data_IF_137294825552
#
_entry.id   IF_137294825552
#
_cell.length_a   1.000
_cell.length_b   1.000
_cell.length_c   1.000
_cell.angle_alpha   90.00
_cell.angle_beta   90.00
_cell.angle_gamma   90.00
#
_symmetry.space_group_name_H-M   'P 1'
#
loop_
_entity.id
_entity.type
_entity.pdbx_description
1 polymer ?
#
# COMPACT_ATOMS: atom_id res chain seq x y z
N UNK A 1 -14.10 -30.66 -38.47
CA UNK A 1 -14.61 -31.37 -37.75
C UNK A 1 -13.36 -32.24 -36.99
N UNK A 2 -13.33 -32.21 -35.96
CA UNK A 2 -12.73 -33.13 -35.01
C UNK A 2 -12.06 -32.28 -33.61
N UNK A 3 -12.66 -32.14 -32.74
CA UNK A 3 -12.69 -31.59 -31.11
C UNK A 3 -12.50 -32.51 -30.59
N UNK A 4 -10.79 -32.58 -29.80
CA UNK A 4 -10.83 -33.06 -28.13
C UNK A 4 -11.07 -32.42 -27.28
N UNK A 5 -11.94 -33.01 -26.61
CA UNK A 5 -12.35 -32.89 -25.39
C UNK A 5 -11.66 -33.61 -24.42
N UNK A 6 -11.12 -32.71 -23.50
CA UNK A 6 -10.52 -33.17 -22.18
C UNK A 6 -11.81 -33.75 -20.99
N UNK A 7 -11.89 -34.25 -20.36
CA UNK A 7 -12.92 -35.00 -19.30
C UNK A 7 -11.78 -35.20 -18.12
N UNK A 8 -12.15 -34.59 -17.14
CA UNK A 8 -11.57 -34.02 -16.15
C UNK A 8 -12.41 -35.87 -15.36
N UNK A 9 -11.60 -37.14 -14.42
CA UNK A 9 -12.28 -38.10 -14.01
C UNK A 9 -11.64 -38.12 -12.56
N UNK A 10 -12.26 -38.16 -11.57
CA UNK A 10 -12.34 -38.21 -10.60
C UNK A 10 -11.93 -39.69 -10.30
N UNK A 11 -10.95 -40.38 -10.35
CA UNK A 11 -10.54 -41.70 -9.66
C UNK A 11 -9.00 -42.51 -10.26
N UNK A 12 -7.72 -42.46 -9.61
CA UNK A 12 -6.94 -43.43 -9.93
C UNK A 12 -6.27 -43.66 -11.27
N UNK A 13 -4.90 -43.30 -10.89
CA UNK A 13 -3.95 -43.41 -11.83
C UNK A 13 -4.18 -44.17 -13.33
N UNK A 14 -3.36 -43.22 -13.74
CA UNK A 14 -2.43 -43.88 -15.12
C UNK A 14 -1.08 -43.05 -15.56
N UNK A 15 0.31 -43.73 -15.39
CA UNK A 15 1.49 -43.18 -15.79
C UNK A 15 1.89 -43.30 -16.88
N UNK A 16 2.15 -42.35 -18.00
CA UNK A 16 2.95 -42.55 -19.46
C UNK A 16 4.11 -41.68 -18.97
N UNK A 17 5.24 -42.13 -18.91
CA UNK A 17 6.66 -41.74 -18.73
C UNK A 17 7.31 -41.51 -20.43
N UNK A 18 7.74 -40.07 -20.09
CA UNK A 18 8.53 -39.82 -21.36
C UNK A 18 9.75 -39.18 -20.44
N UNK A 19 11.17 -39.26 -20.40
CA UNK A 19 12.52 -38.96 -19.64
C UNK A 19 13.07 -37.56 -19.61
N UNK A 20 13.11 -36.48 -19.02
CA UNK A 20 13.42 -35.43 -18.94
C UNK A 20 13.02 -34.62 -18.56
N UNK A 21 11.98 -34.52 -17.25
CA UNK A 21 11.71 -32.93 -16.69
C UNK A 21 11.55 -33.59 -15.29
N UNK A 22 12.29 -34.06 -14.34
CA UNK A 22 11.93 -34.23 -12.89
C UNK A 22 12.95 -34.23 -11.85
N UNK A 23 12.94 -32.74 -11.48
CA UNK A 23 13.52 -32.31 -10.18
C UNK A 23 13.08 -31.56 -9.56
N UNK A 24 12.46 -30.22 -10.47
CA UNK A 24 12.00 -28.87 -9.86
C UNK A 24 10.63 -29.55 -9.23
N UNK A 25 9.59 -30.13 -9.87
CA UNK A 25 8.53 -30.57 -9.42
C UNK A 25 8.08 -31.37 -8.24
N UNK A 26 8.99 -32.03 -7.50
CA UNK A 26 8.57 -33.04 -6.24
C UNK A 26 8.66 -32.04 -5.01
N UNK A 27 9.40 -30.78 -4.94
CA UNK A 27 9.14 -30.27 -4.02
C UNK A 27 7.73 -29.26 -3.45
N UNK A 28 7.25 -29.10 -4.75
CA UNK A 28 5.83 -28.39 -4.59
C UNK A 28 4.64 -28.94 -3.65
N UNK A 29 4.49 -30.16 -4.09
CA UNK A 29 4.08 -31.31 -3.32
C UNK A 29 4.09 -32.01 -2.11
N UNK A 30 4.89 -32.05 -1.65
CA UNK A 30 5.39 -31.92 0.04
C UNK A 30 4.54 -31.53 0.77
N UNK A 31 4.62 -29.89 0.83
CA UNK A 31 4.20 -29.17 1.86
C UNK A 31 2.81 -28.94 2.13
N UNK A 32 1.77 -29.66 1.37
CA UNK A 32 0.55 -29.76 1.62
C UNK A 32 -0.34 -30.64 2.44
N UNK A 33 0.50 -31.60 3.36
CA UNK A 33 -0.35 -32.87 3.93
C UNK A 33 -0.18 -32.86 5.55
N UNK A 34 -0.07 -31.51 5.81
CA UNK A 34 0.51 -31.39 7.18
C UNK A 34 -0.66 -30.75 7.74
N UNK A 35 -1.46 -30.25 7.11
CA UNK A 35 -2.74 -29.10 7.69
C UNK A 35 -4.37 -29.61 7.79
N UNK A 36 -4.27 -31.14 8.66
CA UNK A 36 -5.73 -31.09 8.41
C UNK A 36 -6.14 -31.79 10.14
N UNK A 37 -5.64 -31.38 11.03
CA UNK A 37 -5.88 -31.93 12.50
C UNK A 37 -5.89 -30.46 12.93
N UNK A 38 -6.07 -29.79 12.98
CA UNK A 38 -7.22 -28.95 14.16
C UNK A 38 -8.31 -28.24 13.82
N UNK A 39 -9.54 -28.43 15.11
CA UNK A 39 -10.72 -27.89 14.89
C UNK A 39 -10.79 -26.16 14.86
N UNK A 40 -11.29 -25.31 14.03
CA UNK A 40 -11.38 -24.10 14.45
C UNK A 40 -11.06 -22.94 13.72
N UNK A 41 -10.69 -22.94 12.27
CA UNK A 41 -9.86 -22.19 11.52
C UNK A 41 -10.65 -21.86 10.71
N UNK A 42 -11.02 -20.37 10.26
CA UNK A 42 -11.69 -19.86 9.55
C UNK A 42 -11.53 -20.17 7.27
N UNK A 43 -12.56 -20.07 6.61
CA UNK A 43 -12.36 -20.28 5.81
C UNK A 43 -11.90 -19.25 4.89
N UNK A 44 -10.89 -19.34 4.08
CA UNK A 44 -10.24 -18.44 3.04
C UNK A 44 -10.82 -17.49 1.92
N UNK A 45 -11.87 -16.17 2.51
CA UNK A 45 -12.25 -15.60 1.47
C UNK A 45 -11.45 -14.83 1.00
N UNK A 46 -10.97 -14.30 -0.50
CA UNK A 46 -10.19 -13.18 -0.49
C UNK A 46 -8.60 -13.23 -0.48
N UNK A 47 -8.26 -13.97 -1.07
CA UNK A 47 -6.39 -13.59 -1.25
C UNK A 47 -5.95 -13.55 -2.18
N UNK A 48 -7.00 -14.35 -3.45
CA UNK A 48 -6.34 -14.03 -5.38
C UNK A 48 -7.25 -13.38 -5.80
N UNK A 49 -6.43 -11.82 -5.68
CA UNK A 49 -6.92 -10.35 -6.17
C UNK A 49 -6.21 -9.68 -6.71
N UNK A 50 -4.38 -9.74 -6.57
CA UNK A 50 -3.87 -9.15 -6.33
C UNK A 50 -2.37 -9.45 -7.52
N UNK A 51 -2.41 -9.61 -8.68
CA UNK A 51 -1.51 -9.72 -9.53
C UNK A 51 -2.26 -10.08 -10.97
N UNK A 52 -2.87 -8.54 -11.41
CA UNK A 52 -3.09 -8.29 -12.62
C UNK A 52 -3.43 -6.53 -13.04
N UNK A 53 -2.86 -5.85 -11.92
CA UNK A 53 -2.82 -4.27 -12.50
C UNK A 53 -1.68 -3.90 -12.10
N UNK A 54 -0.51 -3.86 -12.50
CA UNK A 54 0.71 -2.57 -13.04
C UNK A 54 0.78 -2.52 -14.46
N UNK A 55 0.05 -1.31 -14.92
CA UNK A 55 0.49 -1.06 -16.10
C UNK A 55 1.97 -0.18 -16.10
N UNK A 56 2.75 -0.62 -16.34
CA UNK A 56 3.88 0.14 -16.98
C UNK A 56 4.05 0.72 -18.51
N UNK A 57 4.07 2.03 -18.56
CA UNK A 57 4.15 2.60 -19.71
C UNK A 57 5.57 3.13 -20.10
N UNK A 58 5.98 2.13 -21.07
CA UNK A 58 7.27 2.79 -21.78
C UNK A 58 6.89 3.83 -23.05
N UNK A 59 7.24 4.79 -23.12
CA UNK A 59 7.13 5.72 -24.13
C UNK A 59 8.86 5.35 -25.11
N UNK A 60 8.32 4.85 -26.13
CA UNK A 60 9.11 4.81 -27.25
C UNK A 60 8.77 5.40 -28.79
N UNK A 61 8.95 6.41 -28.99
CA UNK A 61 9.01 6.79 -30.31
C UNK A 61 8.92 6.15 -31.22
N UNK A 62 7.65 5.91 -32.04
CA UNK A 62 7.37 5.31 -33.48
C UNK A 62 5.98 5.99 -34.03
N UNK A 63 5.95 6.91 -34.97
CA UNK A 63 4.29 7.19 -35.21
C UNK A 63 3.33 5.75 -35.52
N UNK A 64 2.61 5.80 -35.02
CA UNK A 64 1.04 5.24 -35.32
C UNK A 64 0.13 4.72 -34.33
N UNK A 65 -0.61 5.76 -33.95
CA UNK A 65 -1.87 5.80 -33.28
C UNK A 65 -3.27 4.28 -33.74
N UNK A 66 -2.81 3.30 -32.74
CA UNK A 66 -4.14 2.82 -32.83
C UNK A 66 -4.80 2.86 -31.59
N UNK A 67 -6.36 3.16 -31.30
CA UNK A 67 -7.17 3.32 -30.27
C UNK A 67 -7.32 1.99 -30.29
N UNK A 68 -8.02 1.25 -28.94
CA UNK A 68 -8.37 0.63 -28.23
C UNK A 68 -9.83 0.89 -27.09
N UNK A 69 -11.38 0.56 -28.02
CA UNK A 69 -12.13 1.38 -26.29
C UNK A 69 -12.35 0.38 -25.56
N UNK A 70 -12.11 1.24 -24.79
CA UNK A 70 -12.49 0.57 -23.28
C UNK A 70 -13.60 0.01 -23.50
N UNK A 71 -13.91 -1.11 -22.93
CA UNK A 71 -14.90 -1.72 -22.27
C UNK A 71 -15.99 -1.60 -21.57
N UNK A 72 -17.00 -1.11 -21.90
CA UNK A 72 -18.47 0.04 -20.67
C UNK A 72 -18.42 -1.49 -19.88
N UNK A 73 -18.62 -1.29 -18.49
CA UNK A 73 -19.08 -1.76 -17.44
C UNK A 73 -20.57 -2.90 -17.54
N UNK A 74 -19.57 -4.12 -17.15
CA UNK A 74 -20.85 -5.23 -16.81
C UNK A 74 -21.04 -4.96 -15.77
N UNK A 75 -23.00 -4.98 -15.52
CA UNK A 75 -24.08 -4.94 -14.34
C UNK A 75 -24.43 -6.03 -14.04
N UNK A 76 -23.59 -6.79 -13.07
CA UNK A 76 -24.15 -7.98 -12.29
C UNK A 76 -25.95 -7.83 -11.89
N UNK A 77 -26.97 -7.96 -12.20
CA UNK A 77 -28.09 -8.95 -11.60
C UNK A 77 -28.58 -9.73 -10.95
N UNK A 78 -29.03 -10.18 -10.01
CA UNK A 78 -28.80 -11.67 -9.32
C UNK A 78 -29.89 -12.27 -10.06
N UNK A 79 -29.53 -13.39 -9.95
CA UNK A 79 -30.77 -14.19 -10.80
C UNK A 79 -31.63 -14.42 -9.33
N UNK A 80 -33.04 -14.74 -9.41
CA UNK A 80 -34.19 -14.98 -8.65
C UNK A 80 -34.38 -16.68 -9.04
N UNK A 81 -35.08 -17.33 -7.59
CA UNK A 81 -35.52 -18.73 -7.77
C UNK A 81 -36.80 -18.61 -8.20
N UNK A 82 -37.72 -19.62 -8.65
CA UNK A 82 -38.99 -19.80 -8.51
C UNK A 82 -39.12 -20.30 -7.92
N UNK A 83 -40.90 -20.41 -6.96
CA UNK A 83 -41.39 -20.97 -5.73
C UNK A 83 -40.92 -22.55 -5.57
N UNK A 84 -40.94 -23.51 -6.86
CA UNK A 84 -40.55 -24.69 -7.17
C UNK A 84 -39.05 -25.50 -6.87
N UNK A 85 -38.23 -24.72 -7.07
CA UNK A 85 -36.95 -25.31 -6.79
C UNK A 85 -35.78 -25.69 -7.59
N UNK A 86 -36.56 -25.79 -9.06
CA UNK A 86 -35.66 -26.40 -10.01
C UNK A 86 -35.25 -25.59 -10.76
N UNK A 87 -33.57 -25.34 -11.38
CA UNK A 87 -33.27 -24.52 -12.05
C UNK A 87 -33.35 -24.79 -13.68
N UNK A 88 -33.55 -23.37 -14.42
CA UNK A 88 -33.85 -23.33 -15.59
C UNK A 88 -32.65 -23.13 -15.99
N UNK A 89 -32.33 -24.50 -16.98
CA UNK A 89 -31.33 -24.28 -18.56
C UNK A 89 -32.23 -24.34 -19.74
N UNK A 90 -32.22 -23.40 -20.45
CA UNK A 90 -32.34 -23.27 -22.06
C UNK A 90 -32.08 -21.88 -22.20
N UNK A 91 -30.61 -21.51 -22.85
CA UNK A 91 -30.24 -20.60 -23.61
C UNK A 91 -30.49 -20.62 -25.10
N UNK A 92 -30.98 -20.20 -26.02
CA UNK A 92 -31.55 -20.26 -27.70
C UNK A 92 -31.08 -18.78 -28.15
N UNK A 93 -29.75 -18.96 -28.65
CA UNK A 93 -29.02 -17.54 -29.39
C UNK A 93 -29.40 -17.26 -30.73
N UNK A 94 -30.67 -17.61 -30.99
CA UNK A 94 -30.90 -17.33 -32.37
C UNK A 94 -30.82 -15.69 -32.55
N UNK A 95 -29.94 -15.69 -33.90
CA UNK A 95 -29.52 -14.82 -35.30
C UNK A 95 -29.99 -13.36 -34.64
N UNK A 96 -29.02 -12.47 -34.51
CA UNK A 96 -29.21 -11.16 -35.17
C UNK A 96 -27.78 -10.98 -35.97
N UNK A 97 -27.56 -10.54 -37.32
CA UNK A 97 -26.58 -10.03 -38.13
C UNK A 97 -27.01 -8.98 -38.45
N UNK A 98 -25.95 -8.42 -37.53
CA UNK A 98 -25.78 -6.76 -38.11
C UNK A 98 -24.69 -7.20 -39.20
N UNK A 99 -25.07 -6.29 -40.67
CA UNK A 99 -23.87 -6.91 -41.93
C UNK A 99 -23.36 -5.92 -41.31
N UNK A 100 -21.50 -6.56 -41.16
CA UNK A 100 -20.91 -5.80 -41.72
C UNK A 100 -19.85 -6.40 -42.91
N UNK A 101 -19.59 -5.77 -43.65
CA UNK A 101 -19.32 -6.19 -44.99
C UNK A 101 -17.49 -6.91 -44.84
N UNK A 102 -17.83 -8.03 -44.35
CA UNK A 102 -16.41 -8.91 -44.42
C UNK A 102 -16.68 -10.45 -45.31
N UNK A 103 -17.53 -10.80 -45.44
CA UNK A 103 -17.52 -11.90 -46.39
C UNK A 103 -17.02 -11.56 -47.69
N UNK A 104 -17.40 -10.46 -48.17
CA UNK A 104 -16.22 -10.36 -49.92
C UNK A 104 -15.50 -10.51 -49.61
N UNK A 105 -14.62 -9.71 -48.60
CA UNK A 105 -13.26 -9.00 -48.49
C UNK A 105 -12.89 -10.61 -48.37
N UNK A 106 -13.03 -11.34 -47.72
CA UNK A 106 -12.57 -12.92 -47.14
C UNK A 106 -12.65 -13.58 -48.76
N UNK A 107 -13.77 -13.67 -48.98
CA UNK A 107 -13.70 -14.63 -50.39
C UNK A 107 -12.62 -13.78 -51.43
N UNK A 108 -12.45 -12.80 -51.50
CA UNK A 108 -11.68 -12.15 -52.20
C UNK A 108 -10.07 -12.44 -52.14
N UNK A 109 -10.11 -12.41 -50.73
CA UNK A 109 -8.32 -12.77 -50.46
C UNK A 109 -8.39 -13.83 -50.28
N UNK A 110 -9.12 -14.94 -50.10
CA UNK A 110 -9.40 -16.33 -50.51
C UNK A 110 -8.85 -16.78 -51.68
N UNK A 111 -9.50 -16.51 -52.56
CA UNK A 111 -9.24 -16.63 -54.27
C UNK A 111 -8.32 -15.97 -54.61
N UNK A 112 -7.55 -14.86 -54.17
CA UNK A 112 -6.43 -14.03 -54.56
C UNK A 112 -5.42 -15.17 -54.23
N UNK A 113 -5.85 -15.70 -52.34
CA UNK A 113 -4.39 -16.83 -52.53
C UNK A 113 -4.48 -17.77 -52.61
N UNK A 114 -5.25 -18.21 -53.32
CA UNK A 114 -5.78 -19.41 -54.53
C UNK A 114 -4.86 -19.68 -55.42
N UNK A 115 -4.92 -18.22 -56.05
CA UNK A 115 -4.53 -18.08 -56.95
C UNK A 115 -2.97 -17.81 -56.78
N UNK A 116 -2.56 -17.20 -56.20
CA UNK A 116 -0.96 -17.08 -55.04
C UNK A 116 -0.61 -18.15 -54.88
N UNK A 117 -1.35 -19.04 -54.27
CA UNK A 117 -1.06 -20.82 -54.00
C UNK A 117 -0.77 -21.37 -55.60
N UNK A 118 -1.30 -20.85 -56.26
CA UNK A 118 -1.25 -22.01 -58.09
C UNK A 118 -0.17 -21.42 -58.56
N UNK A 119 0.02 -19.98 -58.50
CA UNK A 119 1.30 -19.45 -59.70
C UNK A 119 2.54 -19.50 -58.53
N UNK A 120 2.63 -19.77 -57.49
CA UNK A 120 3.57 -20.40 -56.41
C UNK A 120 4.04 -21.23 -56.77
N UNK A 121 2.82 -22.60 -56.64
CA UNK A 121 2.92 -24.06 -57.09
C UNK A 121 2.89 -24.47 -58.74
N UNK A 122 3.31 -23.61 -59.37
CA UNK A 122 3.57 -23.28 -60.89
C UNK A 122 5.33 -22.75 -60.83
N UNK A 123 5.51 -21.73 -59.69
CA UNK A 123 7.12 -21.36 -60.05
C UNK A 123 7.69 -22.04 -59.15
N UNK A 124 7.11 -23.19 -58.19
CA UNK A 124 7.67 -24.19 -57.63
C UNK A 124 8.25 -24.81 -58.35
N UNK A 125 7.21 -25.65 -59.39
CA UNK A 125 7.07 -26.49 -60.41
C UNK A 125 7.99 -26.16 -61.16
N UNK A 126 8.66 -25.38 -62.01
CA UNK A 126 9.51 -25.25 -63.24
C UNK A 126 10.96 -24.96 -62.25
N UNK A 127 11.09 -24.03 -61.18
CA UNK A 127 12.87 -24.05 -60.31
C UNK A 127 12.75 -25.81 -59.89
N UNK A 128 11.67 -26.38 -59.73
CA UNK A 128 12.37 -27.77 -59.17
C UNK A 128 12.84 -28.53 -60.40
N UNK A 129 12.29 -28.07 -61.62
CA UNK A 129 12.75 -29.01 -62.72
C UNK A 129 13.88 -28.03 -63.80
N UNK A 130 14.42 -26.97 -63.06
CA UNK A 130 15.61 -26.28 -63.54
C UNK A 130 16.91 -26.23 -62.48
N UNK A 131 16.33 -26.99 -60.81
CA UNK A 131 17.43 -27.26 -59.73
C UNK A 131 17.56 -28.89 -59.85
N UNK A 132 16.54 -29.63 -61.02
CA UNK A 132 17.16 -30.93 -60.74
C UNK A 132 18.36 -31.33 -61.61
N UNK A 133 19.34 -30.16 -62.02
CA UNK A 133 20.43 -30.72 -63.23
C UNK A 133 21.43 -29.88 -62.52
N UNK A 134 21.41 -29.09 -61.90
CA UNK A 134 22.89 -28.04 -61.35
C UNK A 134 22.77 -27.65 -59.78
N UNK A 135 22.31 -28.45 -58.90
CA UNK A 135 22.17 -28.23 -57.44
C UNK A 135 22.67 -29.42 -56.59
N UNK A 136 23.17 -30.52 -57.12
CA UNK A 136 24.07 -31.61 -56.90
C UNK A 136 25.11 -31.70 -57.60
N UNK A 137 25.95 -30.60 -57.74
CA UNK A 137 26.99 -30.33 -58.63
C UNK A 137 28.16 -29.42 -57.53
N UNK A 138 28.22 -29.64 -56.78
CA UNK A 138 29.55 -28.96 -55.16
C UNK A 138 28.46 -28.43 -53.99
N UNK A 139 28.69 -30.15 -53.24
CA UNK A 139 28.11 -29.89 -52.14
C UNK A 139 28.72 -29.45 -51.01
N UNK A 140 29.64 -28.24 -51.55
CA UNK A 140 30.43 -27.41 -50.19
C UNK A 140 29.52 -25.44 -49.96
N UNK A 141 28.76 -25.75 -51.16
CA UNK A 141 27.95 -24.12 -50.33
C UNK A 141 26.86 -23.81 -49.43
N UNK A 142 25.74 -25.05 -49.71
CA UNK A 142 24.31 -25.03 -48.87
C UNK A 142 24.57 -25.17 -47.56
N UNK A 143 25.81 -26.27 -47.50
CA UNK A 143 25.87 -26.46 -46.03
C UNK A 143 26.45 -25.51 -45.15
N UNK A 144 27.10 -24.56 -45.77
CA UNK A 144 27.93 -23.45 -45.03
C UNK A 144 26.71 -22.46 -44.77
N UNK A 145 25.66 -22.23 -45.37
CA UNK A 145 24.95 -21.01 -45.35
C UNK A 145 23.98 -21.72 -44.09
N UNK A 146 23.71 -23.18 -44.11
CA UNK A 146 22.90 -23.84 -43.25
C UNK A 146 23.28 -23.79 -42.13
N UNK A 147 24.63 -23.93 -42.10
CA UNK A 147 25.46 -23.85 -40.81
C UNK A 147 25.90 -22.40 -40.39
N UNK A 148 25.85 -21.69 -41.12
CA UNK A 148 25.82 -19.97 -40.70
C UNK A 148 24.71 -19.70 -40.09
N UNK A 149 23.57 -20.23 -40.82
CA UNK A 149 21.88 -19.57 -39.98
C UNK A 149 21.74 -20.21 -38.77
N UNK A 150 22.23 -21.07 -38.61
CA UNK A 150 22.43 -22.15 -37.58
C UNK A 150 23.22 -21.46 -36.24
N UNK A 151 24.62 -21.06 -36.86
CA UNK A 151 25.54 -20.26 -35.79
C UNK A 151 24.45 -18.69 -35.44
N UNK A 152 24.53 -18.18 -36.41
CA UNK A 152 23.51 -16.83 -36.12
C UNK A 152 22.12 -16.71 -35.09
N UNK A 153 21.87 -18.05 -35.04
CA UNK A 153 20.71 -18.12 -34.38
C UNK A 153 21.10 -18.64 -32.83
N UNK A 154 21.63 -19.36 -32.82
CA UNK A 154 22.46 -19.62 -31.63
C UNK A 154 23.09 -18.66 -30.91
N UNK A 155 23.82 -17.79 -31.74
CA UNK A 155 24.45 -16.55 -31.36
C UNK A 155 23.54 -15.82 -30.38
N UNK A 156 22.40 -15.47 -31.57
CA UNK A 156 21.26 -14.29 -31.00
C UNK A 156 20.59 -14.79 -29.72
N UNK A 157 19.76 -16.37 -29.34
CA UNK A 157 19.84 -16.96 -28.31
C UNK A 157 20.37 -16.59 -27.10
N UNK A 158 21.92 -17.14 -27.57
CA UNK A 158 23.25 -16.63 -26.58
C UNK A 158 22.60 -15.58 -25.59
N UNK A 159 22.90 -13.92 -26.58
CA UNK A 159 22.80 -12.93 -26.51
C UNK A 159 21.47 -12.29 -25.45
N UNK A 160 20.37 -13.08 -25.80
CA UNK A 160 19.50 -12.93 -25.47
C UNK A 160 18.97 -12.89 -23.42
N UNK A 161 19.28 -14.75 -23.89
CA UNK A 161 19.37 -15.11 -22.72
C UNK A 161 20.78 -14.38 -21.71
N UNK A 162 21.82 -14.31 -22.17
CA UNK A 162 22.85 -13.74 -21.54
C UNK A 162 22.33 -11.95 -20.65
N UNK A 163 21.49 -11.46 -21.40
CA UNK A 163 20.73 -10.21 -21.46
C UNK A 163 19.63 -10.23 -19.93
N UNK A 164 18.78 -11.24 -20.60
CA UNK A 164 17.96 -11.75 -19.90
C UNK A 164 18.13 -12.18 -18.46
N UNK A 165 19.54 -13.33 -18.09
CA UNK A 165 20.12 -13.68 -16.78
C UNK A 165 20.33 -12.57 -16.12
N UNK A 166 21.34 -11.71 -17.00
CA UNK A 166 21.80 -10.15 -16.46
C UNK A 166 21.08 -9.48 -15.62
N UNK A 167 19.87 -9.30 -15.84
CA UNK A 167 18.39 -8.76 -15.21
C UNK A 167 17.50 -9.25 -14.70
N UNK A 168 17.84 -10.81 -14.50
CA UNK A 168 17.19 -11.72 -13.26
C UNK A 168 18.20 -11.29 -11.69
N UNK A 169 19.56 -11.67 -12.32
CA UNK A 169 20.42 -11.49 -11.44
C UNK A 169 20.72 -10.31 -10.09
N UNK A 170 20.18 -8.91 -11.00
CA UNK A 170 20.58 -7.96 -10.71
C UNK A 170 19.17 -7.36 -9.73
N UNK A 171 18.00 -7.96 -10.48
CA UNK A 171 16.58 -8.17 -9.42
C UNK A 171 16.54 -8.83 -8.30
N UNK A 172 17.54 -10.33 -8.54
CA UNK A 172 17.57 -10.91 -7.32
C UNK A 172 19.02 -10.18 -6.22
N UNK A 173 19.63 -9.39 -6.56
CA UNK A 173 20.67 -8.91 -5.26
C UNK A 173 19.56 -7.45 -5.12
N UNK A 174 19.08 -6.95 -5.37
CA UNK A 174 18.11 -5.95 -4.94
C UNK A 174 16.85 -6.34 -4.29
N UNK A 175 16.40 -7.83 -4.43
CA UNK A 175 15.61 -8.50 -4.09
C UNK A 175 16.27 -8.73 -2.52
N UNK A 176 17.62 -9.29 -2.08
CA UNK A 176 17.88 -9.82 -1.39
C UNK A 176 18.38 -8.59 -0.46
N UNK A 177 19.13 -7.60 -1.07
CA UNK A 177 19.13 -6.82 -0.15
C UNK A 177 18.56 -6.16 0.84
N UNK A 178 17.28 -5.21 -0.39
CA UNK A 178 15.75 -4.76 0.73
C UNK A 178 15.27 -5.96 1.65
N UNK A 179 15.56 -7.20 1.20
CA UNK A 179 14.51 -7.78 2.78
C UNK A 179 16.15 -7.51 3.66
N UNK A 180 17.07 -7.76 3.68
CA UNK A 180 18.55 -7.24 4.77
C UNK A 180 17.40 -5.73 5.20
N UNK A 181 17.32 -4.78 4.29
CA UNK A 181 16.77 -3.22 5.09
C UNK A 181 15.73 -3.50 5.81
N UNK A 182 14.79 -4.42 4.90
CA UNK A 182 13.35 -4.64 5.64
C UNK A 182 13.81 -5.35 7.33
N UNK A 183 14.67 -6.18 7.49
CA UNK A 183 14.70 -7.32 8.48
C UNK A 183 15.41 -5.95 9.06
N UNK A 184 16.42 -5.05 9.36
CA UNK A 184 16.99 -3.90 9.78
C UNK A 184 16.14 -2.88 10.38
N UNK A 185 15.23 -2.43 9.59
CA UNK A 185 14.35 -1.53 9.81
C UNK A 185 13.12 -2.31 10.97
N UNK A 186 12.78 -3.72 11.29
CA UNK A 186 11.92 -4.20 11.90
C UNK A 186 12.43 -4.92 12.97
N UNK A 187 13.94 -4.82 13.36
CA UNK A 187 14.34 -4.92 14.35
C UNK A 187 14.40 -4.28 15.11
N UNK A 188 14.37 -2.18 14.67
CA UNK A 188 14.10 -1.75 15.38
C UNK A 188 13.05 -1.04 15.92
N UNK A 189 11.86 -1.64 15.07
CA UNK A 189 10.69 -1.82 15.53
C UNK A 189 10.19 -2.91 16.94
N UNK A 190 10.89 -3.78 16.98
CA UNK A 190 10.82 -4.53 17.91
C UNK A 190 11.88 -4.38 19.32
N UNK A 191 12.74 -3.35 19.00
CA UNK A 191 13.71 -2.74 20.29
C UNK A 191 12.92 -1.68 20.78
N UNK A 192 12.28 -1.06 19.95
CA UNK A 192 10.84 -0.52 20.28
C UNK A 192 9.85 -0.75 21.51
N UNK A 193 9.23 -2.25 20.93
CA UNK A 193 8.12 -2.38 21.23
C UNK A 193 8.98 -3.13 23.06
N UNK A 194 9.88 -3.80 23.09
CA UNK A 194 10.65 -4.16 23.79
C UNK A 194 10.93 -2.74 24.93
N UNK A 195 11.28 -1.61 24.64
CA UNK A 195 11.65 -0.22 25.27
C UNK A 195 10.23 -0.05 25.81
N UNK A 196 9.18 0.26 25.25
CA UNK A 196 7.64 0.49 25.77
C UNK A 196 7.22 -0.63 26.42
N UNK A 197 7.58 -1.74 26.34
CA UNK A 197 6.93 -2.90 27.04
C UNK A 197 7.66 -3.17 28.13
N UNK A 198 8.85 -2.48 28.91
CA UNK A 198 9.89 -2.82 29.85
C UNK A 198 9.37 -1.59 31.18
N UNK A 199 8.47 -0.88 30.53
CA UNK A 199 8.01 0.20 31.60
C UNK A 199 6.83 -0.70 32.47
N UNK A 200 6.87 -1.52 33.59
CA UNK A 200 6.17 -1.77 34.67
C UNK A 200 5.16 -0.80 35.16
N UNK A 201 5.14 -0.19 35.28
CA UNK A 201 4.43 1.05 36.33
C UNK A 201 3.08 1.55 35.37
N UNK A 202 3.37 2.17 34.36
CA UNK A 202 2.80 2.85 33.11
C UNK A 202 1.97 3.95 34.15
N UNK A 203 2.21 4.18 34.93
CA UNK A 203 1.74 5.38 35.80
C UNK A 203 1.77 6.70 35.07
N UNK A 204 2.70 6.83 34.14
CA UNK A 204 3.31 8.34 33.34
C UNK A 204 3.83 7.22 32.18
N UNK A 205 3.89 8.38 31.16
CA UNK A 205 4.96 8.46 29.85
C UNK A 205 5.83 9.63 29.81
N UNK A 206 6.63 10.05 29.79
CA UNK A 206 7.46 10.73 29.79
C UNK A 206 8.92 10.72 28.89
N UNK A 207 9.47 12.31 27.99
CA UNK A 207 10.62 12.17 27.33
C UNK A 207 11.87 11.84 28.04
N UNK A 208 11.80 11.39 29.39
CA UNK A 208 12.81 10.49 30.08
C UNK A 208 12.97 9.00 29.80
N UNK A 209 11.66 8.83 29.59
CA UNK A 209 11.75 6.98 29.42
C UNK A 209 12.41 6.62 28.40
N UNK A 210 12.69 5.30 29.18
CA UNK A 210 13.64 4.09 27.96
C UNK A 210 13.51 4.13 26.40
N UNK A 211 12.04 4.26 26.26
CA UNK A 211 11.30 4.10 24.84
C UNK A 211 11.64 5.51 24.48
N UNK A 212 11.43 6.59 24.87
CA UNK A 212 12.14 8.30 24.04
C UNK A 212 13.17 8.07 23.68
N UNK A 213 14.26 7.30 24.11
CA UNK A 213 16.01 7.64 24.04
C UNK A 213 16.15 6.24 22.85
N UNK A 214 15.42 5.37 22.72
CA UNK A 214 15.18 4.53 21.68
C UNK A 214 15.36 5.36 20.23
N UNK A 215 16.24 5.70 19.85
CA UNK A 215 16.87 6.21 18.80
C UNK A 215 18.14 6.14 17.83
N UNK A 216 18.61 6.85 16.56
CA UNK A 216 19.51 6.28 15.76
C UNK A 216 21.20 6.52 16.63
N UNK A 217 20.99 7.01 17.87
CA UNK A 217 22.33 7.03 18.64
C UNK A 217 22.68 5.96 19.67
N UNK A 218 21.41 5.15 20.06
CA UNK A 218 21.34 3.87 21.01
C UNK A 218 21.21 3.12 20.65
N UNK A 219 21.90 2.53 19.35
CA UNK A 219 21.57 1.01 18.36
C UNK A 219 23.29 0.30 19.43
N UNK A 220 23.28 -0.62 19.44
CA UNK A 220 24.57 -1.22 20.21
C UNK A 220 25.66 -0.84 18.83
N UNK A 221 26.78 -0.55 19.64
CA UNK A 221 27.91 -0.64 18.47
C UNK A 221 28.55 -2.29 18.49
N UNK A 222 27.91 -2.85 17.19
CA UNK A 222 27.99 -4.09 16.17
C UNK A 222 26.80 -4.64 15.55
N UNK A 223 25.86 -3.44 14.61
CA UNK A 223 25.70 -3.56 13.30
C UNK A 223 26.81 -3.92 12.69
N UNK A 224 26.59 -4.87 11.55
CA UNK A 224 27.75 -5.53 10.59
C UNK A 224 27.88 -3.82 9.74
N UNK A 225 29.11 -3.65 9.29
CA UNK A 225 29.55 -2.39 9.05
C UNK A 225 28.74 -1.96 7.99
N UNK A 226 27.81 -2.58 6.85
CA UNK A 226 27.21 -2.50 5.45
C UNK A 226 25.62 -2.47 6.42
N UNK A 227 25.26 -2.79 7.28
CA UNK A 227 23.71 -2.17 7.84
C UNK A 227 23.75 -1.14 8.54
N UNK A 228 22.71 -0.10 8.37
CA UNK A 228 22.41 1.23 8.87
C UNK A 228 20.73 0.83 9.82
N UNK A 229 20.70 1.22 10.68
CA UNK A 229 18.90 1.59 11.41
C UNK A 229 19.35 3.26 11.79
N UNK A 230 17.77 3.71 11.91
CA UNK A 230 17.77 5.11 12.32
C UNK A 230 16.31 5.25 12.14
N UNK A 231 15.86 5.95 13.23
CA UNK A 231 14.42 5.98 13.57
C UNK A 231 14.07 6.23 15.15
N UNK A 232 12.80 6.04 15.78
CA UNK A 232 12.44 6.18 16.84
C UNK A 232 11.07 5.94 16.81
N UNK A 233 11.08 6.12 18.52
CA UNK A 233 9.11 5.86 19.02
C UNK A 233 9.06 7.47 19.68
N UNK A 234 7.83 7.96 19.11
CA UNK A 234 7.24 8.75 19.04
C UNK A 234 5.91 8.65 20.16
N UNK A 235 5.55 9.48 20.97
CA UNK A 235 3.80 9.61 21.61
C UNK A 235 2.80 10.40 20.71
N UNK A 236 2.29 9.87 20.39
CA UNK A 236 0.65 10.22 19.76
C UNK A 236 0.35 11.44 20.76
N UNK A 237 0.01 10.59 22.28
CA UNK A 237 -0.62 11.18 22.84
C UNK A 237 -0.23 13.13 23.52
N UNK A 238 0.71 13.13 22.94
CA UNK A 238 1.22 14.49 23.31
C UNK A 238 1.06 15.18 22.10
N UNK A 239 0.09 15.02 21.00
CA UNK A 239 -0.49 15.24 19.72
C UNK A 239 -1.82 15.95 19.79
N UNK A 240 -2.34 16.67 19.10
CA UNK A 240 -3.87 16.78 18.85
C UNK A 240 -4.56 16.10 18.26
N UNK A 241 -5.27 15.46 18.81
CA UNK A 241 -5.94 14.08 18.31
C UNK A 241 -7.28 15.24 17.31
N UNK A 242 -7.44 15.00 16.23
CA UNK A 242 -8.58 15.72 15.07
C UNK A 242 -9.70 14.52 15.78
N UNK A 243 -9.79 13.17 15.63
CA UNK A 243 -10.61 12.31 15.55
C UNK A 243 -11.80 12.51 17.23
N UNK A 244 -10.76 13.57 18.14
CA UNK A 244 -11.85 13.82 19.64
C UNK A 244 -12.43 14.98 19.34
N UNK A 245 -12.36 15.76 18.01
CA UNK A 245 -13.28 16.57 17.62
C UNK A 245 -14.43 16.25 17.93
N UNK A 246 -14.98 14.99 17.69
CA UNK A 246 -16.33 14.50 18.20
C UNK A 246 -16.65 13.86 19.34
N UNK A 247 -17.94 14.49 20.09
CA UNK A 247 -18.35 13.87 20.58
C UNK A 247 -19.32 12.79 21.11
N UNK A 248 -20.02 11.76 21.88
CA UNK A 248 -20.32 10.96 22.00
C UNK A 248 -21.48 10.52 21.09
N UNK A 249 -21.89 11.83 20.49
CA UNK A 249 -23.17 11.65 19.80
C UNK A 249 -22.72 11.79 18.01
N UNK A 250 -21.65 11.96 18.03
CA UNK A 250 -20.82 11.88 16.69
C UNK A 250 -20.93 13.14 16.37
N UNK A 251 -21.16 14.42 17.01
CA UNK A 251 -21.70 15.84 16.71
C UNK A 251 -19.92 16.41 17.42
N UNK A 252 -19.34 17.80 16.44
CA UNK A 252 -18.47 18.45 16.60
C UNK A 252 -18.89 18.91 18.15
N UNK A 253 -17.55 19.19 18.61
CA UNK A 253 -17.48 19.87 20.31
C UNK A 253 -16.97 21.15 19.80
N UNK A 254 -17.99 22.54 20.53
CA UNK A 254 -17.42 23.34 20.21
C UNK A 254 -15.75 23.85 21.07
N UNK A 255 -15.93 23.17 22.19
CA UNK A 255 -15.03 23.55 22.93
C UNK A 255 -13.59 22.95 22.62
N UNK A 256 -13.46 21.87 22.13
CA UNK A 256 -12.70 21.46 20.90
C UNK A 256 -12.43 21.69 19.95
N UNK A 257 -13.53 22.53 18.76
CA UNK A 257 -13.50 23.25 17.73
C UNK A 257 -12.12 24.27 18.25
N UNK A 258 -12.68 25.07 19.15
CA UNK A 258 -11.61 26.40 19.15
C UNK A 258 -10.30 26.20 19.65
N UNK A 259 -9.99 24.87 20.51
CA UNK A 259 -9.02 23.89 20.26
C UNK A 259 -7.86 24.01 19.11
N UNK A 260 -8.52 23.29 17.89
CA UNK A 260 -7.88 23.50 16.82
C UNK A 260 -7.72 24.89 16.10
N UNK A 261 -8.93 25.72 16.36
CA UNK A 261 -8.42 26.81 15.97
C UNK A 261 -6.86 27.28 16.22
N UNK A 262 -6.91 27.82 17.94
CA UNK A 262 -5.86 28.15 18.79
C UNK A 262 -4.88 27.37 18.13
N UNK A 263 -5.10 25.73 17.89
CA UNK A 263 -3.27 25.17 17.30
C UNK A 263 -2.89 25.74 15.91
N UNK A 264 -3.95 26.05 14.99
CA UNK A 264 -3.47 26.63 13.69
C UNK A 264 -3.13 27.92 14.04
N UNK A 265 -3.62 29.03 15.00
CA UNK A 265 -3.06 30.07 15.05
C UNK A 265 -1.98 29.75 15.79
N UNK A 266 -1.60 29.24 16.37
CA UNK A 266 -0.32 28.86 17.47
C UNK A 266 0.34 28.70 16.11
N UNK A 267 0.43 28.05 15.32
CA UNK A 267 1.64 27.53 14.27
C UNK A 267 1.44 28.34 12.97
N UNK A 268 0.95 29.54 13.27
CA UNK A 268 0.66 30.71 11.91
C UNK A 268 0.62 30.10 10.55
N UNK A 269 -0.45 28.94 11.12
CA UNK A 269 -1.50 28.24 9.60
C UNK A 269 -2.94 29.24 9.94
N UNK A 270 -3.41 29.27 8.73
CA UNK A 270 -4.72 30.02 8.33
C UNK A 270 -5.98 28.92 9.20
N UNK A 271 -6.47 29.89 9.94
CA UNK A 271 -7.45 29.56 11.04
C UNK A 271 -8.53 28.83 10.33
N UNK A 272 -9.01 29.51 9.23
CA UNK A 272 -9.64 29.27 8.03
C UNK A 272 -9.32 27.50 7.63
N UNK A 273 -8.25 27.34 7.68
CA UNK A 273 -7.59 25.33 7.36
C UNK A 273 -8.17 24.23 8.17
N UNK A 274 -9.16 24.84 9.33
CA UNK A 274 -9.45 23.75 10.23
C UNK A 274 -10.74 23.31 9.58
N UNK A 275 -11.91 24.56 9.07
CA UNK A 275 -12.78 24.19 8.35
C UNK A 275 -12.89 22.95 7.76
N UNK A 276 -12.36 22.88 6.58
CA UNK A 276 -11.61 21.28 5.95
C UNK A 276 -11.94 20.05 6.56
N UNK A 277 -11.07 19.96 8.02
CA UNK A 277 -10.99 19.26 8.92
C UNK A 277 -12.71 18.58 9.70
N UNK A 278 -13.14 20.21 9.78
CA UNK A 278 -14.74 19.50 10.34
C UNK A 278 -15.61 18.98 9.39
N UNK A 279 -15.68 19.44 8.17
CA UNK A 279 -16.45 18.72 7.22
C UNK A 279 -16.29 17.52 6.80
N UNK A 280 -14.72 17.17 7.57
CA UNK A 280 -14.16 15.78 7.21
C UNK A 280 -15.06 14.58 8.16
N UNK A 281 -15.28 15.05 9.15
CA UNK A 281 -15.76 14.63 10.38
C UNK A 281 -16.96 14.61 10.72
N UNK A 282 -17.79 15.15 10.30
CA UNK A 282 -19.02 15.42 10.63
C UNK A 282 -19.89 14.58 9.85
N UNK A 283 -20.94 14.08 10.06
CA UNK A 283 -21.86 13.07 9.24
C UNK A 283 -22.72 13.72 8.42
N UNK A 284 -22.95 14.40 8.43
CA UNK A 284 -23.76 15.31 7.05
C UNK A 284 -22.87 15.74 5.63
N UNK A 285 -23.72 16.76 4.95
CA UNK A 285 -22.81 17.18 3.24
C UNK A 285 -22.80 18.62 3.63
N UNK A 286 -23.07 18.94 4.40
CA UNK A 286 -23.38 20.54 4.71
C UNK A 286 -21.81 21.25 4.45
N UNK A 287 -21.50 22.30 3.38
CA UNK A 287 -20.20 22.73 3.33
C UNK A 287 -19.80 24.10 4.11
N UNK A 288 -18.64 24.02 5.57
CA UNK A 288 -18.74 25.05 6.23
C UNK A 288 -18.55 26.70 5.15
N UNK A 289 -18.30 27.47 5.87
CA UNK A 289 -17.77 28.34 4.94
C UNK A 289 -16.03 28.15 5.59
N UNK A 290 -15.10 28.47 4.17
CA UNK A 290 -14.41 28.11 3.81
C UNK A 290 -13.80 26.14 4.18
N UNK A 291 -15.14 25.61 4.23
CA UNK A 291 -14.69 24.05 4.19
C UNK A 291 -14.60 23.42 3.27
N UNK A 292 -14.92 22.18 2.95
CA UNK A 292 -14.61 21.39 1.70
C UNK A 292 -15.44 20.19 1.78
N UNK A 293 -16.93 19.68 1.10
CA UNK A 293 -17.31 18.13 1.39
C UNK A 293 -17.58 17.58 0.14
N UNK A 294 -18.16 16.25 0.00
CA UNK A 294 -18.21 15.72 -1.57
C UNK A 294 -18.46 16.58 -2.81
N UNK A 295 -18.89 17.80 -2.77
CA UNK A 295 -19.03 18.48 -3.74
C UNK A 295 -17.53 19.00 -4.04
N UNK A 296 -16.71 19.20 -3.17
CA UNK A 296 -15.55 19.83 -3.56
C UNK A 296 -14.30 18.74 -4.05
N UNK A 297 -14.98 17.40 -3.19
CA UNK A 297 -13.72 16.41 -3.53
C UNK A 297 -14.22 15.73 -4.52
N UNK A 298 -15.41 15.75 -4.88
CA UNK A 298 -15.65 15.18 -6.42
C UNK A 298 -15.29 16.00 -7.97
N UNK A 299 -15.42 16.83 -7.58
CA UNK A 299 -14.47 18.01 -8.43
C UNK A 299 -13.01 18.25 -9.11
N UNK A 300 -12.47 17.50 -7.74
CA UNK A 300 -10.89 17.60 -8.30
C UNK A 300 -10.30 16.46 -9.59
N UNK A 301 -9.36 16.76 -10.21
CA UNK A 301 -9.05 15.74 -11.30
C UNK A 301 -9.26 14.39 -11.12
N UNK A 302 -8.49 13.46 -9.63
CA UNK A 302 -8.57 12.38 -9.45
C UNK A 302 -9.66 12.53 -8.16
N UNK A 303 -10.84 12.67 -8.38
CA UNK A 303 -12.21 12.27 -7.45
C UNK A 303 -12.38 11.51 -6.56
N UNK A 304 -12.63 11.62 -5.28
CA UNK A 304 -12.51 10.39 -4.07
C UNK A 304 -13.90 11.14 -3.04
N UNK A 305 -14.49 10.39 -2.35
CA UNK A 305 -15.43 11.16 -1.12
C UNK A 305 -14.46 11.67 0.01
N UNK A 306 -15.65 12.54 0.70
CA UNK A 306 -15.18 12.72 2.17
C UNK A 306 -15.57 11.10 2.88
N UNK A 307 -15.39 11.54 3.63
CA UNK A 307 -15.42 10.33 4.58
C UNK A 307 -16.26 10.36 5.53
N UNK A 308 -17.07 12.00 5.95
CA UNK A 308 -18.12 12.14 7.06
C UNK A 308 -18.46 11.56 8.44
N UNK A 309 -16.95 11.01 8.46
CA UNK A 309 -16.86 10.48 10.13
C UNK A 309 -15.31 10.25 10.26
N UNK A 310 -14.93 9.64 11.23
CA UNK A 310 -13.39 9.42 11.94
C UNK A 310 -12.24 9.19 11.06
N UNK A 311 -11.26 9.99 11.43
CA UNK A 311 -10.17 9.65 10.37
C UNK A 311 -9.84 8.17 10.80
N UNK A 312 -9.38 7.23 9.78
CA UNK A 312 -8.73 5.88 10.32
C UNK A 312 -7.03 6.28 10.14
N UNK A 313 -6.37 6.70 9.31
CA UNK A 313 -4.49 7.00 8.86
C UNK A 313 -4.95 8.39 9.05
N UNK A 314 -3.31 8.75 9.37
CA UNK A 314 -3.16 9.90 9.28
C UNK A 314 -2.60 10.26 7.84
N UNK A 315 -2.53 9.61 6.60
CA UNK A 315 -2.61 9.63 5.57
C UNK A 315 -4.05 10.23 4.75
N UNK A 316 -5.09 10.09 5.69
CA UNK A 316 -6.23 10.94 4.95
C UNK A 316 -6.52 12.11 5.38
N UNK A 317 -5.59 13.15 6.53
CA UNK A 317 -5.57 14.19 6.63
C UNK A 317 -4.54 14.99 5.48
N UNK A 318 -3.62 14.29 5.30
CA UNK A 318 -2.89 14.53 3.40
C UNK A 318 -4.16 15.10 2.25
N UNK A 319 -5.33 14.28 2.59
CA UNK A 319 -6.09 14.55 1.42
C UNK A 319 -7.27 15.42 2.00
N UNK A 320 -7.37 16.32 2.58
CA UNK A 320 -7.76 17.27 3.59
C UNK A 320 -7.29 18.13 2.66
N UNK A 321 -8.37 19.47 2.15
CA UNK A 321 -7.79 20.41 1.13
C UNK A 321 -7.49 21.13 2.38
N UNK A 322 -5.98 21.39 1.79
CA UNK A 322 -5.05 22.93 2.53
C UNK A 322 -4.36 22.38 3.34
N UNK A 323 -4.64 20.91 4.14
CA UNK A 323 -4.12 20.22 5.45
C UNK A 323 -2.58 20.31 5.16
N UNK A 324 -2.61 19.08 4.41
CA UNK A 324 -1.53 18.10 4.35
C UNK A 324 0.01 19.07 3.98
N UNK A 325 -0.39 20.78 3.36
CA UNK A 325 0.98 21.46 3.30
C UNK A 325 1.03 22.18 4.27
N UNK A 326 0.78 21.84 5.29
CA UNK A 326 1.00 23.07 6.26
C UNK A 326 1.83 22.27 8.06
N UNK A 327 2.32 23.09 8.54
CA UNK A 327 3.01 22.86 9.65
C UNK A 327 2.10 21.61 10.87
N UNK A 328 0.84 22.10 10.66
CA UNK A 328 0.06 21.29 11.34
C UNK A 328 0.37 19.39 11.76
N UNK A 329 0.40 19.00 10.13
CA UNK A 329 0.69 17.63 9.84
C UNK A 329 1.48 16.94 11.09
N UNK A 330 2.58 17.74 12.26
CA UNK A 330 3.68 17.32 12.76
C UNK A 330 2.70 17.72 14.57
N UNK A 331 1.83 18.04 14.35
CA UNK A 331 1.23 18.15 15.41
C UNK A 331 -0.39 17.62 15.96
N UNK A 332 -0.76 17.07 15.00
CA UNK A 332 -1.94 16.11 14.66
C UNK A 332 -1.99 14.81 14.81
N UNK A 333 -2.74 14.12 15.18
CA UNK A 333 -3.07 12.43 15.17
C UNK A 333 -4.55 12.19 15.14
N UNK A 334 -4.59 10.87 14.88
CA UNK A 334 -5.70 10.28 14.58
C UNK A 334 -6.05 8.95 15.41
N UNK A 335 -4.47 8.92 16.58
CA UNK A 335 -4.29 7.42 17.08
C UNK A 335 -4.65 7.33 18.78
N UNK A 336 -4.43 8.96 19.04
CA UNK A 336 -4.63 8.79 20.87
C UNK A 336 -5.64 8.66 21.34
N UNK A 337 -6.66 8.92 22.70
CA UNK A 337 -7.55 8.70 23.00
C UNK A 337 -8.39 10.05 23.10
N UNK A 338 -7.74 11.41 22.60
CA UNK A 338 -7.68 12.84 22.38
C UNK A 338 -7.62 13.04 23.92
N UNK A 339 -6.82 13.12 25.22
CA UNK A 339 -6.26 13.56 25.96
C UNK A 339 -4.83 13.84 25.65
N UNK A 340 -4.37 15.14 25.65
CA UNK A 340 -2.84 15.35 25.45
C UNK A 340 -2.15 14.84 27.24
N UNK A 341 -1.07 13.98 26.50
CA UNK A 341 0.41 13.75 27.53
C UNK A 341 0.72 15.43 27.42
N UNK A 342 0.74 15.78 28.84
CA UNK A 342 1.34 17.29 29.38
C UNK A 342 2.78 16.98 29.18
N UNK A 343 3.72 15.68 29.62
CA UNK A 343 4.95 15.21 29.57
C UNK A 343 5.76 15.46 28.22
N UNK A 344 5.17 15.04 26.84
CA UNK A 344 5.18 14.81 25.68
C UNK A 344 4.99 15.76 24.62
N UNK A 345 4.12 16.54 24.80
CA UNK A 345 3.10 17.51 24.07
C UNK A 345 3.89 18.69 23.70
N UNK A 346 3.63 18.82 22.72
CA UNK A 346 4.92 20.19 22.39
C UNK A 346 4.05 21.71 22.99
N UNK A 347 5.17 22.43 22.76
CA UNK A 347 4.59 23.77 23.06
C UNK A 347 3.94 24.41 22.34
N UNK A 348 3.30 24.31 21.16
CA UNK A 348 2.18 24.60 20.55
C UNK A 348 1.01 23.99 20.36
N UNK A 349 1.33 22.44 20.82
CA UNK A 349 0.05 21.75 21.35
C UNK A 349 -0.73 22.15 23.15
N UNK A 350 0.41 22.82 23.71
CA UNK A 350 0.07 22.90 25.06
C UNK A 350 -0.99 24.20 25.20
N UNK A 351 -0.13 25.12 24.01
CA UNK A 351 -0.80 26.43 23.73
C UNK A 351 -1.92 26.52 23.41
N UNK A 352 -2.69 25.34 22.93
CA UNK A 352 -4.00 25.65 22.24
C UNK A 352 -5.32 24.60 23.14
N UNK A 353 -4.85 24.38 24.03
CA UNK A 353 -5.12 23.92 25.07
C UNK A 353 -6.11 24.79 26.34
N UNK A 354 -6.09 26.15 26.35
CA UNK A 354 -6.56 27.31 26.86
C UNK A 354 -5.70 28.46 26.41
N UNK A 355 -6.41 29.88 26.19
CA UNK A 355 -6.12 31.14 25.98
C UNK A 355 -5.05 31.41 26.51
N UNK A 356 -5.35 31.52 28.13
CA UNK A 356 -4.67 31.73 29.53
C UNK A 356 -3.32 30.86 28.63
N UNK A 357 -2.90 29.87 28.40
CA UNK A 357 -1.69 29.47 28.42
C UNK A 357 -0.73 29.78 27.14
N UNK A 358 0.05 31.29 27.28
CA UNK A 358 0.73 31.58 26.76
C UNK A 358 2.05 31.10 26.44
N UNK A 359 2.84 32.00 25.84
CA UNK A 359 4.05 31.21 24.97
C UNK A 359 5.02 30.89 26.90
N UNK A 360 5.36 32.06 27.44
CA UNK A 360 5.41 31.61 28.88
C UNK A 360 5.34 30.67 29.80
N UNK A 361 4.12 30.15 29.87
CA UNK A 361 3.08 29.64 30.56
C UNK A 361 3.89 28.22 29.93
N UNK A 362 3.83 27.89 28.46
CA UNK A 362 3.99 26.82 27.65
C UNK A 362 5.55 26.36 27.59
N UNK A 363 5.98 27.37 27.77
CA UNK A 363 7.68 27.66 28.18
C UNK A 363 8.13 26.94 29.47
N UNK A 364 7.43 27.45 30.46
CA UNK A 364 7.70 27.10 31.98
C UNK A 364 7.22 25.73 32.09
N UNK A 365 6.37 25.11 31.74
CA UNK A 365 5.84 23.97 31.28
C UNK A 365 6.57 22.75 30.83
N UNK A 366 7.14 23.10 30.03
CA UNK A 366 8.15 22.67 28.85
C UNK A 366 9.44 22.61 29.85
N UNK A 367 10.03 23.53 30.54
CA UNK A 367 11.68 23.59 31.44
C UNK A 367 10.98 22.96 32.45
N UNK A 368 9.88 22.56 33.11
CA UNK A 368 9.67 22.13 34.56
C UNK A 368 10.33 20.27 34.36
N UNK A 369 9.23 19.76 33.53
CA UNK A 369 9.54 18.28 32.34
C UNK A 369 10.45 18.08 31.90
N UNK A 370 11.59 18.50 31.39
CA UNK A 370 13.06 18.63 31.68
C UNK A 370 13.68 18.27 33.00
N UNK A 371 13.81 18.62 33.99
CA UNK A 371 13.70 18.31 35.64
C UNK A 371 12.94 17.36 36.07
N UNK A 372 11.66 17.61 36.04
CA UNK A 372 11.24 16.38 36.54
C UNK A 372 9.96 16.09 36.04
N UNK A 373 9.78 14.64 35.77
CA UNK A 373 8.15 14.51 34.68
C UNK A 373 7.04 14.62 35.81
N UNK A 374 6.15 15.31 35.59
CA UNK A 374 4.69 15.11 36.17
C UNK A 374 3.81 13.78 36.25
N UNK A 375 3.83 13.38 37.58
CA UNK A 375 3.24 12.44 38.09
C UNK A 375 1.70 12.14 37.65
N UNK A 376 0.90 13.25 37.47
CA UNK A 376 -0.13 13.73 37.83
C UNK A 376 -0.49 14.91 36.78
N UNK A 377 -1.92 15.12 36.36
CA UNK A 377 -2.55 16.14 36.08
C UNK A 377 -2.06 17.42 37.36
N UNK A 378 -2.38 16.94 38.12
CA UNK A 378 -2.14 18.16 39.79
C UNK A 378 -0.94 18.68 39.70
N UNK A 379 -0.04 17.92 39.30
CA UNK A 379 1.65 18.67 39.09
C UNK A 379 1.62 20.01 38.32
N UNK A 380 0.91 20.25 37.61
CA UNK A 380 1.22 21.38 37.08
C UNK A 380 1.07 22.96 37.59
N UNK A 381 -0.16 22.54 38.90
CA UNK A 381 0.36 23.58 39.82
C UNK A 381 1.91 23.78 40.55
N UNK A 382 2.71 23.27 40.29
CA UNK A 382 4.07 23.77 40.63
C UNK A 382 4.70 24.41 39.71
N UNK A 383 4.01 24.68 38.93
CA UNK A 383 5.06 25.05 37.26
C UNK A 383 4.46 26.86 37.27
N UNK A 384 5.47 27.81 37.59
CA UNK A 384 5.16 29.46 38.21
C UNK A 384 4.02 29.89 36.75
N UNK A 385 3.03 30.55 37.27
CA UNK A 385 2.43 31.15 36.24
C UNK A 385 0.97 30.17 36.00
N UNK A 386 0.76 28.92 36.17
CA UNK A 386 -0.40 27.82 36.56
C UNK A 386 -0.81 28.68 37.63
N UNK A 387 -2.85 28.69 37.67
CA UNK A 387 -3.34 28.81 38.53
C UNK A 387 -4.50 27.67 38.66
N UNK A 388 -5.27 27.76 39.58
CA UNK A 388 -5.79 26.38 39.92
C UNK A 388 -7.45 26.83 39.03
N UNK A 389 -8.06 27.83 38.65
CA UNK A 389 -9.04 28.40 37.64
C UNK A 389 -8.34 27.21 36.35
N UNK A 390 -7.63 27.76 35.85
CA UNK A 390 -7.16 27.56 34.25
C UNK A 390 -6.86 25.90 34.35
N UNK A 391 -5.92 25.11 35.39
CA UNK A 391 -5.86 23.48 36.02
C UNK A 391 -7.09 23.04 35.70
N UNK A 392 -8.47 23.78 36.53
CA UNK A 392 -10.00 23.08 36.57
C UNK A 392 -10.26 22.95 35.04
N UNK A 393 -10.23 24.42 34.10
CA UNK A 393 -10.88 24.15 32.78
C UNK A 393 -10.30 23.65 31.78
N UNK A 394 -8.69 23.08 32.11
CA UNK A 394 -8.11 21.89 31.00
C UNK A 394 -7.80 20.84 31.25
N UNK A 395 -7.84 20.18 32.63
CA UNK A 395 -8.03 19.04 33.37
C UNK A 395 -9.02 17.66 32.51
N UNK A 396 -9.72 18.08 32.30
CA UNK A 396 -10.61 16.96 31.41
C UNK A 396 -9.77 17.10 29.82
N UNK A 397 -9.31 17.56 29.46
CA UNK A 397 -8.42 17.33 27.65
C UNK A 397 -6.67 17.06 27.96
N UNK A 398 -6.43 16.32 29.47
CA UNK A 398 -4.90 16.56 29.92
C UNK A 398 -4.74 15.41 30.60
N UNK A 399 -3.58 14.75 30.44
CA UNK A 399 -3.00 13.33 31.22
C UNK A 399 -1.29 13.57 31.03
N UNK A 400 -1.38 12.18 31.77
CA UNK A 400 0.25 12.08 31.94
C UNK A 400 0.78 10.96 31.81
N UNK A 401 -0.36 10.08 31.02
CA UNK A 401 -0.01 8.47 30.64
C UNK A 401 -0.44 8.63 28.76
N UNK A 402 0.28 7.96 28.38
CA UNK A 402 -0.01 7.70 26.85
C UNK A 402 -0.69 6.53 26.60
N UNK A 403 -1.90 7.04 25.23
CA UNK A 403 -2.89 5.73 24.80
C UNK A 403 -2.24 5.19 23.03
N UNK A 404 -1.55 6.07 23.02
CA UNK A 404 -0.92 5.52 21.70
C UNK A 404 0.80 5.83 21.29
N UNK A 405 1.39 5.28 20.51
CA UNK A 405 3.21 5.85 20.02
C UNK A 405 2.78 5.12 18.97
N UNK A 406 3.79 5.75 17.87
CA UNK A 406 4.20 6.03 16.59
C UNK A 406 5.87 5.17 16.53
N UNK A 407 5.98 4.32 15.89
CA UNK A 407 7.57 3.83 15.47
C UNK A 407 7.54 3.60 14.20
N UNK A 408 8.76 4.92 14.35
CA UNK A 408 9.24 4.80 12.58
C UNK A 408 10.75 4.62 13.05
N UNK A 409 11.06 3.30 12.06
CA UNK A 409 12.73 3.28 11.69
C UNK A 409 12.91 2.93 10.41
N UNK A 410 13.96 2.95 10.06
CA UNK A 410 14.72 3.08 8.57
C UNK A 410 15.89 2.02 8.42
N UNK A 411 15.70 0.54 7.81
CA UNK A 411 16.75 0.11 8.08
C UNK A 411 17.31 0.12 6.58
N UNK A 412 18.62 0.20 6.36
CA UNK A 412 19.61 0.24 5.64
C UNK A 412 20.81 -0.77 5.54
N UNK A 413 20.82 -1.28 3.91
CA UNK A 413 21.84 -2.19 3.60
C UNK A 413 22.66 -1.77 2.41
N UNK A 414 23.97 -1.25 2.31
CA UNK A 414 24.44 -0.96 1.25
C UNK A 414 23.33 0.49 0.73
N UNK A 415 23.25 0.46 -0.63
CA UNK A 415 22.33 1.55 -0.92
C UNK A 415 20.98 1.26 -1.09
N UNK A 416 20.73 0.28 -0.54
CA UNK A 416 19.32 -0.19 -0.22
C UNK A 416 18.25 0.55 1.07
N UNK A 417 17.28 0.90 1.41
CA UNK A 417 16.59 1.10 2.21
C UNK A 417 15.33 0.73 2.42
N UNK A 418 14.65 0.39 3.38
CA UNK A 418 13.24 0.00 3.64
C UNK A 418 12.79 0.96 5.43
N UNK A 419 11.82 1.38 4.79
CA UNK A 419 10.89 1.98 6.00
C UNK A 419 10.08 1.02 7.15
N UNK A 420 10.02 1.24 8.17
CA UNK A 420 8.51 0.91 8.72
C UNK A 420 7.77 1.98 9.55
N UNK A 421 6.69 2.20 9.40
CA UNK A 421 5.79 2.83 10.35
C UNK A 421 4.73 2.15 10.80
N UNK A 422 4.71 1.70 12.30
CA UNK A 422 3.86 1.05 12.87
C UNK A 422 3.16 2.12 13.88
N UNK A 423 2.04 1.38 14.67
CA UNK A 423 1.50 2.79 15.89
C UNK A 423 0.79 1.48 16.51
N UNK A 424 1.23 1.66 17.65
CA UNK A 424 0.43 0.80 19.04
C UNK A 424 -0.18 1.69 19.67
N UNK A 425 -1.00 0.83 20.06
CA UNK A 425 -2.53 1.40 20.83
C UNK A 425 -1.62 0.77 22.14
N UNK A 426 -2.24 1.32 23.21
CA UNK A 426 -1.70 0.51 24.84
C UNK A 426 -3.20 1.42 25.18
N UNK A 427 -3.70 0.34 26.05
CA UNK A 427 -4.85 0.25 26.88
C UNK A 427 -4.67 -0.53 28.12
N UNK A 428 -5.34 -0.46 28.84
CA UNK A 428 -5.23 -0.68 30.40
C UNK A 428 -4.74 -2.26 30.69
N UNK A 429 -5.17 -2.85 29.97
CA UNK A 429 -4.57 -4.05 29.83
C UNK A 429 -3.99 -4.72 28.95
N UNK A 430 -4.43 -4.55 27.43
CA UNK A 430 -3.65 -4.68 26.21
C UNK A 430 -2.16 -3.66 25.54
N UNK A 431 -1.88 -3.74 25.01
CA UNK A 431 -0.94 -3.14 24.03
C UNK A 431 -1.01 -3.85 22.15
N UNK A 432 -1.64 -3.31 21.74
CA UNK A 432 -2.11 -3.91 20.50
C UNK A 432 -1.59 -3.11 18.83
N UNK A 433 -0.65 -3.76 18.05
CA UNK A 433 -0.59 -2.98 16.46
C UNK A 433 -1.47 -2.95 16.03
N UNK A 434 -2.14 -1.58 15.85
CA UNK A 434 -2.91 -0.98 14.82
C UNK A 434 -2.64 -0.61 13.56
N UNK A 435 -1.77 -0.12 13.20
CA UNK A 435 -0.95 0.26 12.16
C UNK A 435 0.21 -0.50 11.42
N UNK A 436 0.77 -1.09 10.51
CA UNK A 436 1.75 -1.48 9.81
C UNK A 436 2.00 -1.16 8.48
N UNK A 437 3.04 -0.71 7.63
CA UNK A 437 3.22 0.53 6.33
C UNK A 437 4.89 0.01 6.35
N UNK A 438 4.96 -0.74 4.93
CA UNK A 438 6.90 -0.81 5.16
C UNK A 438 6.40 0.61 3.64
N UNK A 439 7.73 1.63 3.91
CA UNK A 439 7.86 2.29 2.97
C UNK A 439 9.14 1.94 2.09
#
# INVERSE_FOLDING_TARGET
>A
MTGLRILISRRGETALSLPGVSQVWKSFFRTSKDWSTTPGAPEPTESFRLLSRSSFALQNRTDRSVSFPQASTLRWRRAGRNRNGGMLEEWNIGQWWMKIPVADQKEQILTQRRKDAKKSGERIGRFSRSMRGSIFGGESGSAMIITLLVIATLVGLTVAFSEDTGLELQLAGYSRDHYRAYHAARSGVQLALEAIGRDEKKDMDSLREDWAKVSTESFPDGLPEDVTLSGGVFDESGKFNVNALLNEKGEIDPAKEQRLYRLFRVLGVDERKSAPILDWLDGDDIERMDGAENAYYGSLKEPYACSNGPFVTLGQLMMVKGVGETAAKDHLTVYSDGRININTASKEVLRCLDEEIDDSLAEAIAAFRHSEDFSSAEDLKKVPGMNEALLKRIKGGIDVKSSAFSIRFEGGFLETRSGIEAVLKRDEETERLVYWRVN
#
